data_IF_051469000825
#
_entry.id   IF_051469000825
#
_cell.length_a   1.000
_cell.length_b   1.000
_cell.length_c   1.000
_cell.angle_alpha   90.00
_cell.angle_beta   90.00
_cell.angle_gamma   90.00
#
_symmetry.space_group_name_H-M   'P 1'
#
loop_
_entity.id
_entity.type
_entity.pdbx_description
1 polymer ?
#
# COMPACT_ATOMS: atom_id res chain seq x y z
N UNK A 1 5.73 -19.69 12.52
CA UNK A 1 5.75 -18.15 12.14
C UNK A 1 4.56 -18.55 10.62
N UNK A 2 3.47 -17.61 10.93
CA UNK A 2 2.77 -17.40 9.73
C UNK A 2 2.80 -17.65 8.44
N UNK A 3 2.64 -18.30 7.58
CA UNK A 3 2.76 -18.37 6.06
C UNK A 3 2.29 -16.90 5.87
N UNK A 4 3.70 -16.15 5.05
CA UNK A 4 3.35 -14.83 4.69
C UNK A 4 3.17 -14.86 3.04
N UNK A 5 1.73 -15.06 2.34
CA UNK A 5 1.39 -15.53 1.46
C UNK A 5 2.49 -14.64 0.17
N UNK A 6 2.81 -15.37 -0.46
CA UNK A 6 3.39 -14.92 -1.65
C UNK A 6 3.36 -14.77 -2.86
N UNK A 7 2.86 -13.23 -3.84
CA UNK A 7 1.92 -13.20 -4.66
C UNK A 7 3.38 -13.25 -5.86
N UNK A 8 3.06 -13.98 -7.31
CA UNK A 8 3.94 -13.53 -8.10
C UNK A 8 5.46 -14.32 -7.78
N UNK A 9 6.27 -14.99 -8.72
CA UNK A 9 7.17 -15.59 -8.86
C UNK A 9 8.66 -14.47 -8.81
N UNK A 10 9.14 -14.77 -8.15
CA UNK A 10 10.42 -13.90 -7.83
C UNK A 10 11.40 -14.34 -9.29
N UNK A 11 11.62 -13.04 -9.64
CA UNK A 11 12.30 -12.77 -11.15
C UNK A 11 14.35 -13.76 -11.05
N UNK A 12 14.32 -14.36 -11.66
CA UNK A 12 15.31 -15.06 -11.80
C UNK A 12 16.55 -14.66 -12.30
N UNK A 13 17.98 -14.66 -11.71
CA UNK A 13 18.95 -13.46 -12.15
C UNK A 13 18.52 -11.84 -11.98
N UNK A 14 17.86 -11.70 -11.32
CA UNK A 14 17.47 -10.01 -10.67
C UNK A 14 18.08 -9.66 -9.71
N UNK A 15 18.60 -8.94 -8.92
CA UNK A 15 18.68 -8.30 -7.48
C UNK A 15 17.74 -7.38 -7.60
N UNK A 16 16.84 -7.60 -6.10
CA UNK A 16 15.75 -7.35 -5.84
C UNK A 16 16.13 -6.87 -4.65
N UNK A 17 15.42 -5.37 -4.27
CA UNK A 17 15.37 -4.89 -2.88
C UNK A 17 14.03 -4.98 -1.64
N UNK A 18 14.44 -5.28 -0.58
CA UNK A 18 13.09 -5.23 0.05
C UNK A 18 12.52 -3.95 0.34
N UNK A 19 11.33 -3.52 0.07
CA UNK A 19 10.43 -2.47 -0.25
C UNK A 19 9.28 -2.33 0.32
N UNK A 20 9.26 -2.74 1.62
CA UNK A 20 7.91 -2.82 2.63
C UNK A 20 6.97 -1.35 2.10
N UNK A 21 5.87 -1.95 2.50
CA UNK A 21 4.49 -0.78 2.29
C UNK A 21 3.68 -1.26 2.88
N UNK A 22 2.74 -0.14 2.82
CA UNK A 22 1.70 -0.16 4.07
C UNK A 22 -0.09 0.07 2.58
N UNK A 23 -0.99 -0.81 2.90
CA UNK A 23 -2.36 -0.52 2.21
C UNK A 23 -3.28 -0.50 2.82
N UNK A 24 -4.19 0.57 2.68
CA UNK A 24 -5.14 0.99 3.17
C UNK A 24 -6.52 0.22 2.80
N UNK A 25 -7.47 -0.51 3.84
CA UNK A 25 -8.51 -1.33 3.53
C UNK A 25 -10.11 -0.17 3.84
N UNK A 26 -10.11 0.82 3.02
CA UNK A 26 -11.16 1.73 3.22
C UNK A 26 -12.73 1.61 2.43
N UNK A 27 -13.67 1.25 3.53
CA UNK A 27 -14.65 1.08 3.07
C UNK A 27 -15.96 2.22 3.23
N UNK A 28 -16.96 2.22 2.56
CA UNK A 28 -17.92 3.35 2.78
C UNK A 28 -19.08 2.32 3.41
N UNK A 29 -20.08 3.19 3.84
CA UNK A 29 -21.57 2.66 4.26
C UNK A 29 -22.10 1.63 3.53
N UNK A 30 -21.96 1.64 2.31
CA UNK A 30 -22.61 0.56 2.00
C UNK A 30 -21.67 -0.90 1.47
N UNK A 31 -21.01 -0.75 2.02
CA UNK A 31 -19.60 -1.76 2.18
C UNK A 31 -18.80 -2.00 0.99
N UNK A 32 -18.52 -0.78 0.00
CA UNK A 32 -18.03 -1.14 -1.07
C UNK A 32 -16.73 -0.74 -0.82
N UNK A 33 -15.55 -0.83 -1.44
CA UNK A 33 -13.85 -0.83 -1.55
C UNK A 33 -13.29 0.52 -2.33
N UNK A 34 -12.45 1.18 -1.52
CA UNK A 34 -12.15 2.61 -2.39
C UNK A 34 -10.89 1.78 -3.09
N UNK A 35 -10.88 2.23 -4.09
CA UNK A 35 -9.61 1.52 -5.23
C UNK A 35 -8.72 2.52 -5.83
N UNK A 36 -7.58 2.87 -5.94
CA UNK A 36 -6.80 3.58 -6.98
C UNK A 36 -6.79 2.97 -8.10
N UNK A 37 -7.01 3.66 -9.12
CA UNK A 37 -6.99 3.55 -11.24
C UNK A 37 -5.28 4.07 -10.90
N UNK A 38 -4.81 3.07 -11.81
CA UNK A 38 -3.34 3.75 -12.38
C UNK A 38 -3.30 3.01 -13.38
N UNK A 39 -3.24 3.14 -15.13
CA UNK A 39 -2.72 3.15 -15.99
C UNK A 39 -3.49 1.59 -16.03
N UNK A 40 -5.07 1.66 -16.40
CA UNK A 40 -5.92 0.88 -16.56
C UNK A 40 -5.96 -0.16 -15.47
N UNK A 41 -5.19 -0.13 -14.20
CA UNK A 41 -5.20 -1.25 -12.85
C UNK A 41 -5.47 -0.55 -12.06
N UNK A 42 -6.73 -1.21 -11.03
CA UNK A 42 -6.60 -1.10 -9.69
C UNK A 42 -6.41 -1.63 -8.84
N UNK A 43 -5.51 -1.18 -7.87
CA UNK A 43 -4.98 -1.20 -6.21
C UNK A 43 -5.90 -0.99 -5.12
N UNK A 44 -5.11 -1.23 -3.78
CA UNK A 44 -5.24 -0.66 -2.88
C UNK A 44 -4.95 0.47 -2.38
N UNK A 45 -5.55 1.71 -1.94
CA UNK A 45 -4.76 2.86 -1.27
C UNK A 45 -3.88 2.74 -1.00
N UNK A 46 -2.57 3.37 -1.07
CA UNK A 46 -1.28 2.81 -0.21
C UNK A 46 -0.06 2.39 -1.26
N UNK A 47 0.78 2.53 -0.59
CA UNK A 47 1.74 2.16 -1.05
C UNK A 47 3.21 1.90 -0.50
N UNK A 48 4.69 1.28 -1.75
CA UNK A 48 5.92 1.31 -0.58
C UNK A 48 6.17 2.20 0.56
N UNK A 49 6.41 1.90 1.60
CA UNK A 49 7.82 3.09 1.77
C UNK A 49 8.76 3.96 1.38
N UNK A 50 9.09 4.91 1.96
CA UNK A 50 10.09 5.98 1.58
C UNK A 50 11.34 5.62 2.58
N UNK A 51 12.62 5.69 2.76
CA UNK A 51 13.91 5.96 3.42
C UNK A 51 13.43 6.35 4.22
N UNK A 52 13.09 5.50 5.64
CA UNK A 52 13.17 5.82 7.24
C UNK A 52 11.38 6.09 7.70
N UNK A 53 10.88 5.80 6.82
CA UNK A 53 9.63 6.21 7.08
C UNK A 53 9.12 4.53 7.92
N UNK A 54 8.21 5.39 9.20
CA UNK A 54 7.12 3.53 9.53
C UNK A 54 6.62 3.86 8.57
N UNK A 55 5.37 2.31 8.89
CA UNK A 55 4.69 1.83 7.95
C UNK A 55 3.39 2.70 8.02
N UNK A 56 2.92 3.10 8.93
CA UNK A 56 2.27 4.34 9.68
C UNK A 56 2.35 5.50 8.87
N UNK A 57 3.48 6.06 8.91
CA UNK A 57 3.64 7.58 7.72
C UNK A 57 3.80 7.19 6.59
N UNK A 58 4.30 6.28 6.43
CA UNK A 58 4.17 5.78 4.55
C UNK A 58 2.38 6.20 4.12
N UNK A 59 1.56 4.99 4.66
CA UNK A 59 0.17 5.26 4.66
C UNK A 59 -0.25 6.43 4.75
N UNK A 60 0.01 7.42 5.53
CA UNK A 60 -0.73 8.60 5.62
C UNK A 60 -0.15 9.60 4.99
N UNK A 61 0.83 9.46 4.41
CA UNK A 61 1.15 9.84 3.53
C UNK A 61 0.70 9.67 2.39
N UNK A 62 0.96 8.59 1.79
CA UNK A 62 -0.12 7.75 0.41
C UNK A 62 -1.74 8.42 0.37
N UNK A 63 -2.39 8.15 1.58
CA UNK A 63 -4.02 8.83 1.79
C UNK A 63 -3.74 9.82 1.41
N UNK A 64 -3.16 10.96 1.91
CA UNK A 64 -3.03 12.26 1.89
C UNK A 64 -2.78 12.55 0.16
N UNK A 65 -1.62 11.98 -0.70
CA UNK A 65 -1.55 11.91 -2.11
C UNK A 65 -2.62 11.76 -3.14
N UNK A 66 -3.29 10.26 -2.66
CA UNK A 66 -4.12 9.64 -3.79
C UNK A 66 -5.57 10.51 -3.15
N UNK A 67 -5.99 10.27 -1.93
CA UNK A 67 -7.18 10.78 -1.33
C UNK A 67 -7.48 12.33 -1.19
N UNK A 68 -6.29 13.01 -0.40
CA UNK A 68 -6.48 14.11 0.05
C UNK A 68 -7.33 14.16 1.56
N UNK A 69 -6.83 12.33 2.13
CA UNK A 69 -7.46 12.51 3.59
C UNK A 69 -6.02 12.07 4.04
N UNK A 70 -5.99 12.41 5.75
CA UNK A 70 -5.54 12.87 6.73
C UNK A 70 -6.04 11.79 7.87
N UNK A 71 -5.10 10.96 7.87
CA UNK A 71 -4.93 10.11 9.42
C UNK A 71 -3.83 10.34 10.47
N UNK A 72 -4.24 10.29 11.75
CA UNK A 72 -3.71 10.55 12.72
C UNK A 72 -2.46 8.92 12.74
N UNK A 73 -1.33 9.47 13.24
CA UNK A 73 -0.50 8.66 13.32
C UNK A 73 0.73 8.68 14.67
N UNK A 74 0.90 7.88 15.08
CA UNK A 74 1.12 8.25 16.67
C UNK A 74 3.09 7.69 16.69
#
# INVERSE_FOLDING_TARGET
>A
MTDVPIFREHPQGVQTISRPGAYALMTNADGEVALVEHQGKYHLPGGGSEPGESLEISLARELREEFSWQIPVD
#
